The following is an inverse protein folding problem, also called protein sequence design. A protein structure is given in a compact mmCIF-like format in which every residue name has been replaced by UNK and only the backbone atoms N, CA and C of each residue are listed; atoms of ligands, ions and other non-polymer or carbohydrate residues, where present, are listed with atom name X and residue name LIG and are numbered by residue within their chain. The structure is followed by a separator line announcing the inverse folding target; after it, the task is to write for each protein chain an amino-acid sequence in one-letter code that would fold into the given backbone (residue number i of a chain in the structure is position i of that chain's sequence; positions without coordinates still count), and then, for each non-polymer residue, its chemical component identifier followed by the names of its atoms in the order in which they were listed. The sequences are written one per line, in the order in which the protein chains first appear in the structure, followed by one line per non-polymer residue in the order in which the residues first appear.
data_IF_331128083931
#
_entry.id   IF_331128083931
#
_cell.length_a   1.000
_cell.length_b   1.000
_cell.length_c   1.000
_cell.angle_alpha   90.00
_cell.angle_beta   90.00
_cell.angle_gamma   90.00
#
_symmetry.space_group_name_H-M   'P 1'
#
loop_
_entity.id
_entity.type
_entity.pdbx_description
1 polymer ?
#
# COMPACT_ATOMS: atom_id res chain seq x y z
N UNK A 1 11.15 11.74 16.11
CA UNK A 1 9.31 12.62 15.51
C UNK A 1 8.79 11.22 15.67
N UNK A 2 8.19 10.96 16.57
CA UNK A 2 6.92 9.69 16.81
C UNK A 2 6.44 9.52 15.73
N UNK A 3 6.35 8.73 14.74
CA UNK A 3 5.70 8.55 13.23
C UNK A 3 4.64 7.85 14.07
N UNK A 4 3.18 7.94 14.30
CA UNK A 4 1.71 7.44 14.19
C UNK A 4 1.45 6.50 13.38
N UNK A 5 2.55 5.25 13.95
CA UNK A 5 2.32 4.10 13.28
C UNK A 5 0.64 3.78 12.55
N UNK A 6 0.58 3.95 11.44
CA UNK A 6 -0.79 3.12 11.12
C UNK A 6 -0.96 2.08 11.58
N UNK A 7 -2.01 1.62 11.97
CA UNK A 7 -2.29 0.18 12.12
C UNK A 7 -2.36 -0.49 11.01
N UNK A 8 -1.36 -1.30 10.64
CA UNK A 8 -1.17 -2.22 9.46
C UNK A 8 -2.51 -2.62 9.17
N UNK A 9 -3.14 -2.98 7.96
CA UNK A 9 -4.61 -3.34 7.58
C UNK A 9 -3.64 -4.61 7.68
N UNK A 10 -5.13 -5.91 8.08
CA UNK A 10 -4.40 -7.43 7.29
C UNK A 10 -4.13 -7.25 5.97
N UNK A 11 -4.56 -6.72 4.56
CA UNK A 11 -4.53 -6.61 3.36
C UNK A 11 -3.05 -5.57 3.30
N UNK A 12 -2.11 -5.39 4.04
CA UNK A 12 -1.11 -4.82 3.82
C UNK A 12 0.21 -5.96 3.24
N UNK A 13 1.12 -5.74 2.45
CA UNK A 13 1.65 -6.59 2.06
C UNK A 13 2.93 -6.42 3.12
N UNK A 14 3.34 -7.47 3.28
CA UNK A 14 4.69 -8.37 4.19
C UNK A 14 6.21 -7.72 3.28
N UNK A 15 7.17 -6.96 4.13
CA UNK A 15 8.26 -6.66 3.44
C UNK A 15 8.87 -7.53 2.16
N UNK A 16 8.47 -9.17 3.04
CA UNK A 16 9.23 -9.96 1.37
C UNK A 16 8.16 -10.10 0.16
N UNK A 17 6.85 -9.78 0.13
CA UNK A 17 6.11 -9.20 -1.33
C UNK A 17 6.18 -7.91 -1.56
N UNK A 18 6.51 -7.14 -0.81
CA UNK A 18 6.60 -5.65 -1.55
C UNK A 18 8.05 -5.93 -2.13
N UNK A 19 8.75 -6.63 -1.99
CA UNK A 19 10.42 -6.82 -2.80
C UNK A 19 10.29 -7.25 -3.78
N UNK A 20 9.30 -8.44 -4.37
CA UNK A 20 8.66 -8.93 -5.62
C UNK A 20 8.01 -7.57 -6.26
N UNK A 21 7.05 -6.81 -5.69
CA UNK A 21 6.76 -5.97 -6.23
C UNK A 21 7.29 -4.62 -6.46
N UNK A 22 8.22 -4.25 -6.10
CA UNK A 22 8.53 -3.01 -5.88
C UNK A 22 9.64 -2.79 -6.81
N UNK A 23 10.13 -3.70 -8.30
CA UNK A 23 10.77 -3.38 -9.05
C UNK A 23 9.71 -2.64 -10.31
N UNK A 24 8.45 -3.25 -10.13
CA UNK A 24 7.52 -2.81 -11.08
C UNK A 24 7.22 -1.57 -10.81
N UNK A 25 8.20 -0.94 -9.71
CA UNK A 25 7.93 0.52 -9.67
C UNK A 25 8.85 1.42 -10.19
N UNK A 26 10.08 0.53 -10.05
CA UNK A 26 11.30 1.28 -10.88
C UNK A 26 11.26 2.13 -12.06
N UNK A 27 10.42 2.25 -12.67
CA UNK A 27 10.46 3.45 -14.10
C UNK A 27 9.60 4.25 -13.67
N UNK A 28 8.84 4.21 -12.66
CA UNK A 28 7.55 5.65 -12.71
C UNK A 28 8.19 6.46 -11.99
N UNK A 29 7.50 7.84 -12.27
CA UNK A 29 7.64 8.80 -11.62
C UNK A 29 7.48 8.59 -10.22
N UNK A 30 8.77 9.62 -9.60
CA UNK A 30 8.90 9.52 -8.12
C UNK A 30 7.16 10.76 -8.09
N UNK A 31 6.76 10.00 -6.75
CA UNK A 31 5.14 10.93 -6.50
C UNK A 31 5.14 11.33 -4.92
N UNK A 32 4.66 12.04 -4.99
CA UNK A 32 4.86 12.44 -3.55
C UNK A 32 4.11 11.45 -2.54
N UNK A 33 3.41 10.10 -2.66
CA UNK A 33 3.27 9.44 -1.64
C UNK A 33 4.43 8.12 -2.00
N UNK A 34 4.57 7.39 -1.02
CA UNK A 34 5.29 5.89 -1.04
C UNK A 34 4.31 5.15 -2.33
N UNK A 35 5.10 4.74 -3.25
CA UNK A 35 4.41 3.45 -3.70
C UNK A 35 3.47 1.87 -3.16
N UNK A 36 4.35 1.86 -2.06
CA UNK A 36 3.87 0.96 -1.09
C UNK A 36 2.68 1.25 -0.53
N UNK A 37 2.18 2.55 0.22
CA UNK A 37 0.95 3.25 0.80
C UNK A 37 0.17 2.59 -0.31
N UNK A 38 0.63 3.52 -1.53
CA UNK A 38 -0.86 3.33 -2.70
C UNK A 38 -1.01 2.33 -2.91
N UNK A 39 -0.31 1.18 -2.74
CA UNK A 39 -0.55 -0.49 -3.59
C UNK A 39 -1.13 -0.71 -2.13
N UNK A 40 -0.63 -1.04 -0.69
CA UNK A 40 -1.57 -1.39 0.44
C UNK A 40 -3.06 -0.81 0.65
N UNK A 41 -3.35 0.45 -0.12
CA UNK A 41 -4.53 1.00 -0.24
C UNK A 41 -5.47 0.48 -1.07
N UNK A 42 -4.86 0.35 -2.52
CA UNK A 42 -5.34 -0.45 -3.01
C UNK A 42 -5.76 -1.90 -2.80
N UNK A 43 -5.42 -2.65 -2.21
CA UNK A 43 -5.14 -3.91 -1.58
C UNK A 43 -6.36 -3.83 -0.69
N UNK A 44 -6.17 -2.70 0.09
CA UNK A 44 -7.44 -2.74 1.29
C UNK A 44 -8.99 -2.36 0.68
N UNK A 45 -8.76 -1.56 -0.08
CA UNK A 45 -9.83 -1.59 -0.76
C UNK A 45 -10.80 -2.77 -1.70
N UNK A 46 -9.91 -3.65 -2.79
CA UNK A 46 -10.22 -5.16 -3.18
C UNK A 46 -10.55 -5.37 -1.80
N UNK A 47 -9.38 -6.02 -0.93
CA UNK A 47 -10.00 -7.28 0.07
C UNK A 47 -11.48 -6.47 0.67
N UNK A 48 -11.26 -5.28 1.15
CA UNK A 48 -12.70 -4.77 2.05
C UNK A 48 -13.81 -4.26 1.36
N UNK A 49 -13.78 -4.75 0.12
CA UNK A 49 -14.98 -4.37 -0.79
C UNK A 49 -14.44 -2.74 -1.09
N UNK A 50 -15.34 -2.45 -2.73
CA UNK A 50 -16.15 -0.50 -2.74
C UNK A 50 -17.09 -0.29 -1.94
N UNK A 51 -17.13 -0.63 -0.07
CA UNK A 51 -17.85 -0.40 0.58
C UNK A 51 -17.77 1.30 0.65
N UNK A 52 -18.20 1.76 -0.13
CA UNK A 52 -17.91 3.53 -0.28
C UNK A 52 -19.12 4.00 -0.41
N UNK A 53 -20.35 3.43 0.13
CA UNK A 53 -21.89 3.20 -0.03
C UNK A 53 -22.51 2.21 0.88
N UNK A 54 -22.20 1.61 1.70
CA UNK A 54 -22.59 0.83 2.84
C UNK A 54 -22.59 1.59 4.15
#
# INVERSE_FOLDING_TARGET
MEEKGRESYPSDLTDEQWEEIAPLYAEMRNCTWSKRELTDAVLYLVDSGCKWRQ
#
